data_IF_836281219573
#
_entry.id   IF_836281219573
#
_cell.length_a   1.000
_cell.length_b   1.000
_cell.length_c   1.000
_cell.angle_alpha   90.00
_cell.angle_beta   90.00
_cell.angle_gamma   90.00
#
_symmetry.space_group_name_H-M   'P 1'
#
loop_
_entity.id
_entity.type
_entity.pdbx_description
1 polymer ?
#
# COMPACT_ATOMS: atom_id res chain seq x y z
N UNK A 1 -2.88 -6.78 15.90
CA UNK A 1 -2.30 -6.20 15.20
C UNK A 1 -1.77 -6.70 14.08
N UNK A 2 -2.07 -6.37 12.66
CA UNK A 2 -1.26 -7.58 11.99
C UNK A 2 -0.95 -6.36 10.65
N UNK A 3 -0.48 -6.92 9.79
CA UNK A 3 0.13 -6.13 8.59
C UNK A 3 -0.19 -7.57 7.08
N UNK A 4 -0.66 -6.97 6.16
CA UNK A 4 -0.64 -7.80 4.75
C UNK A 4 0.50 -6.48 3.92
N UNK A 5 1.92 -6.88 4.13
CA UNK A 5 3.42 -6.35 4.19
C UNK A 5 3.11 -6.12 2.75
N UNK A 6 2.99 -6.96 1.58
CA UNK A 6 2.89 -6.67 0.18
C UNK A 6 1.72 -7.28 -0.73
N UNK A 7 0.56 -6.61 -0.57
CA UNK A 7 -0.33 -7.81 -1.31
C UNK A 7 -1.67 -5.91 -1.89
N UNK A 8 -1.53 -6.73 -3.10
CA UNK A 8 -2.84 -5.56 -3.26
C UNK A 8 -4.25 -6.00 -3.50
N UNK A 9 -4.78 -5.57 -4.46
CA UNK A 9 -6.29 -6.02 -4.50
C UNK A 9 -6.85 -6.66 -5.90
N UNK A 10 -7.65 -7.52 -5.30
CA UNK A 10 -8.19 -8.68 -6.22
C UNK A 10 -9.10 -8.09 -7.37
N UNK A 11 -9.44 -7.33 -6.91
CA UNK A 11 -11.15 -6.54 -7.60
C UNK A 11 -10.35 -5.84 -9.14
N UNK A 12 -9.21 -5.76 -8.42
CA UNK A 12 -8.84 -4.70 -10.05
C UNK A 12 -7.86 -5.83 -10.65
N UNK A 13 -7.05 -6.88 -10.00
CA UNK A 13 -6.78 -7.42 -11.13
C UNK A 13 -6.56 -8.82 -9.79
N UNK A 14 -7.15 -10.53 -10.78
CA UNK A 14 -7.30 -11.37 -9.85
C UNK A 14 -6.42 -12.06 -9.60
N UNK A 15 -5.69 -12.17 -8.91
CA UNK A 15 -4.48 -13.06 -8.23
C UNK A 15 -5.02 -13.73 -6.95
N UNK A 16 -4.77 -14.84 -6.61
CA UNK A 16 -4.74 -15.97 -5.56
C UNK A 16 -4.36 -15.03 -4.23
N UNK A 17 -3.30 -14.41 -4.38
CA UNK A 17 -2.56 -13.24 -3.20
C UNK A 17 -2.78 -12.17 -2.80
N UNK A 18 -3.64 -11.94 -3.89
CA UNK A 18 -4.13 -10.33 -3.64
C UNK A 18 -5.37 -10.18 -2.45
N UNK A 19 -5.56 -9.31 -1.95
CA UNK A 19 -6.39 -9.18 -0.96
C UNK A 19 -7.86 -9.07 -1.67
N UNK A 20 -9.00 -9.71 -1.29
CA UNK A 20 -10.56 -9.30 -1.35
C UNK A 20 -10.84 -8.16 -0.93
N UNK A 21 -12.09 -7.59 -1.58
CA UNK A 21 -12.83 -6.55 -0.68
C UNK A 21 -12.95 -6.74 1.03
N UNK A 22 -13.42 -7.98 1.34
CA UNK A 22 -13.38 -8.49 2.51
C UNK A 22 -12.02 -8.25 3.48
N UNK A 23 -11.61 -8.59 2.75
CA UNK A 23 -10.09 -8.76 3.65
C UNK A 23 -9.29 -7.15 3.64
N UNK A 24 -9.45 -6.70 2.74
CA UNK A 24 -9.12 -4.92 3.17
C UNK A 24 -10.32 -4.54 4.26
N UNK A 25 -11.28 -4.81 3.90
CA UNK A 25 -12.17 -4.11 5.25
C UNK A 25 -11.75 -4.47 6.32
N UNK A 26 -11.66 -5.67 6.71
CA UNK A 26 -10.99 -6.83 7.84
C UNK A 26 -10.33 -5.78 8.34
N UNK A 27 -9.18 -5.60 7.27
CA UNK A 27 -7.46 -4.73 7.68
C UNK A 27 -8.32 -3.19 8.30
N UNK A 28 -9.10 -2.50 7.73
CA UNK A 28 -9.48 -1.71 7.94
C UNK A 28 -9.77 -1.17 9.30
N UNK A 29 -10.76 -2.27 9.79
CA UNK A 29 -11.26 -2.35 10.97
C UNK A 29 -10.62 -2.79 11.89
N UNK A 30 -10.03 -3.10 11.85
CA UNK A 30 -8.53 -3.65 12.93
C UNK A 30 -7.51 -2.49 13.09
N UNK A 31 -7.63 -1.90 11.95
CA UNK A 31 -6.54 -0.44 11.90
C UNK A 31 -5.18 -1.34 11.96
N UNK A 32 -5.27 -2.21 10.73
CA UNK A 32 -3.60 -2.63 10.53
C UNK A 32 -3.09 -2.29 9.26
N UNK A 33 -2.16 -3.15 8.54
CA UNK A 33 -2.03 -2.37 8.02
C UNK A 33 -1.17 -3.10 6.34
N UNK A 34 -1.81 -2.01 5.45
CA UNK A 34 -1.72 -2.85 3.96
C UNK A 34 -0.44 -1.91 2.73
N UNK A 35 0.44 -2.92 2.70
CA UNK A 35 1.83 -2.54 1.77
C UNK A 35 1.42 -3.03 0.33
N UNK A 36 1.25 -1.79 -0.45
CA UNK A 36 1.21 -1.93 -1.89
C UNK A 36 2.18 -2.71 -2.69
N UNK A 37 1.99 -3.87 -3.29
CA UNK A 37 3.09 -4.51 -3.51
C UNK A 37 2.76 -3.85 -5.66
N UNK A 38 4.25 -3.96 -6.05
CA UNK A 38 4.94 -3.14 -7.20
C UNK A 38 5.18 -4.05 -8.13
N UNK A 39 5.09 -5.63 -7.60
CA UNK A 39 5.38 -6.63 -8.90
C UNK A 39 4.43 -6.40 -9.93
N UNK A 40 4.77 -6.52 -11.29
CA UNK A 40 3.67 -6.49 -12.51
C UNK A 40 2.84 -6.99 -12.58
N UNK A 41 3.12 -8.48 -12.29
CA UNK A 41 2.23 -9.99 -12.26
C UNK A 41 0.88 -9.61 -10.87
N UNK A 42 1.12 -8.84 -10.32
CA UNK A 42 0.08 -8.21 -9.37
C UNK A 42 -0.62 -7.68 -9.46
N UNK A 43 -0.31 -6.76 -10.18
CA UNK A 43 -0.53 -4.93 -10.15
C UNK A 43 -1.33 -5.35 -11.71
N UNK A 44 -1.07 -5.89 -12.31
CA UNK A 44 -1.81 -6.43 -13.96
C UNK A 44 -1.82 -5.47 -14.91
N UNK A 45 -2.45 -5.42 -16.05
CA UNK A 45 -2.36 -4.57 -16.86
C UNK A 45 -1.18 -4.81 -17.53
N UNK A 46 -0.24 -3.41 -17.56
CA UNK A 46 1.36 -3.03 -18.08
C UNK A 46 1.75 -3.50 -16.61
N UNK A 47 1.55 -3.42 -15.32
CA UNK A 47 2.27 -3.55 -14.26
C UNK A 47 3.02 -2.36 -14.01
N UNK A 48 2.48 -1.21 -14.43
CA UNK A 48 3.22 -0.09 -14.08
C UNK A 48 2.46 0.96 -12.90
N UNK A 49 2.54 2.03 -12.76
CA UNK A 49 1.73 2.97 -12.28
C UNK A 49 1.01 3.50 -12.40
N UNK A 50 0.09 3.22 -13.44
CA UNK A 50 -1.44 3.44 -13.76
C UNK A 50 -1.92 2.46 -13.34
N UNK A 51 -1.48 1.12 -13.36
CA UNK A 51 -2.01 0.02 -12.49
C UNK A 51 -2.01 0.30 -11.09
N UNK A 52 -0.73 0.82 -10.41
CA UNK A 52 -0.73 1.26 -9.20
C UNK A 52 -1.63 2.21 -8.77
N UNK A 53 -2.28 3.03 -9.52
CA UNK A 53 -3.00 3.79 -9.44
C UNK A 53 -4.46 3.65 -9.09
N UNK A 54 -4.83 2.58 -9.92
CA UNK A 54 -5.82 1.79 -9.84
C UNK A 54 -6.20 1.52 -8.53
N UNK A 55 -5.28 0.31 -8.12
CA UNK A 55 -5.11 -0.40 -6.86
C UNK A 55 -5.35 0.72 -5.86
N UNK A 56 -4.68 1.87 -5.71
CA UNK A 56 -5.18 2.57 -4.54
C UNK A 56 -6.14 3.57 -4.51
N UNK A 57 -6.54 3.53 -6.11
CA UNK A 57 -7.86 4.22 -5.53
C UNK A 57 -8.76 3.21 -5.27
N UNK A 58 -8.75 1.83 -5.89
CA UNK A 58 -9.82 1.07 -5.39
C UNK A 58 -9.76 0.71 -3.87
N UNK A 59 -8.78 0.65 -3.14
CA UNK A 59 -8.39 1.02 -1.70
C UNK A 59 -9.30 1.81 -0.92
N UNK A 60 -8.98 3.30 -1.46
CA UNK A 60 -9.07 4.49 -0.88
C UNK A 60 -10.68 4.50 -1.06
N UNK A 61 -11.52 3.66 -2.29
CA UNK A 61 -12.73 3.41 -1.89
C UNK A 61 -13.02 2.67 -0.96
N UNK A 62 -13.01 1.98 -0.64
CA UNK A 62 -13.00 1.22 0.39
C UNK A 62 -13.01 1.44 2.29
N UNK A 63 -12.67 2.93 1.99
CA UNK A 63 -12.05 3.53 3.43
C UNK A 63 -10.61 3.28 3.98
N UNK A 64 -9.70 3.21 3.04
CA UNK A 64 -8.36 2.54 3.79
C UNK A 64 -7.50 3.71 3.38
N UNK A 65 -7.73 4.73 3.53
CA UNK A 65 -6.87 5.96 3.73
C UNK A 65 -5.62 5.83 4.18
N UNK A 66 -5.97 5.13 5.54
CA UNK A 66 -5.26 5.50 7.01
C UNK A 66 -4.46 4.22 6.91
N UNK A 67 -4.76 3.28 6.15
CA UNK A 67 -4.07 1.93 6.38
C UNK A 67 -3.34 1.52 5.25
N UNK A 68 -2.75 2.27 4.07
CA UNK A 68 -2.31 2.04 2.72
C UNK A 68 -0.94 2.79 3.37
N UNK A 69 -0.14 1.67 2.63
CA UNK A 69 1.72 2.00 2.53
C UNK A 69 2.31 1.38 1.64
N UNK A 70 3.53 1.73 1.51
CA UNK A 70 4.39 0.74 0.37
C UNK A 70 5.17 -0.32 1.15
N UNK A 71 4.54 -1.33 -0.19
CA UNK A 71 5.76 -2.77 0.35
C UNK A 71 6.01 -3.18 -1.04
N UNK A 72 6.13 -1.99 -1.41
CA UNK A 72 7.12 -2.44 -2.77
C UNK A 72 7.71 -4.10 -3.03
N UNK A 73 7.99 -5.00 -2.46
CA UNK A 73 8.50 -6.06 -3.31
C UNK A 73 9.89 -5.82 -3.86
N UNK A 74 10.65 -4.72 -3.60
CA UNK A 74 11.83 -4.72 -4.40
C UNK A 74 12.54 -5.94 -3.55
N UNK A 75 13.76 -6.20 -4.98
CA UNK A 75 14.65 -7.33 -4.68
C UNK A 75 13.96 -8.61 -5.05
N UNK A 76 12.46 -8.84 -4.68
CA UNK A 76 11.40 -9.98 -4.40
C UNK A 76 11.16 -10.77 -5.96
N UNK A 77 10.84 -9.59 -6.87
CA UNK A 77 10.23 -9.87 -7.64
C UNK A 77 10.28 -9.27 -9.13
N UNK A 78 9.89 -9.19 -10.56
CA UNK A 78 10.07 -8.10 -11.44
C UNK A 78 9.07 -6.93 -11.40
N UNK A 79 9.86 -5.80 -11.43
CA UNK A 79 9.20 -4.67 -11.26
C UNK A 79 9.58 -3.84 -12.47
N UNK A 80 8.63 -3.01 -13.13
CA UNK A 80 8.67 -2.18 -13.77
C UNK A 80 9.69 -1.20 -13.47
N UNK A 81 10.36 -1.00 -14.76
CA UNK A 81 11.41 0.55 -14.51
C UNK A 81 11.23 1.52 -13.90
N UNK A 82 9.82 2.34 -14.01
CA UNK A 82 9.37 3.38 -13.61
C UNK A 82 8.64 3.09 -11.93
N UNK A 83 8.71 1.74 -11.12
CA UNK A 83 8.51 1.55 -10.22
C UNK A 83 9.89 1.41 -9.71
N UNK A 84 10.89 0.74 -10.20
CA UNK A 84 11.89 0.23 -9.81
C UNK A 84 12.96 1.08 -9.44
N UNK A 85 13.48 0.85 -7.63
CA UNK A 85 14.44 1.87 -6.48
C UNK A 85 13.47 2.64 -5.99
N UNK A 86 14.64 2.78 -5.01
CA UNK A 86 13.77 3.61 -3.65
C UNK A 86 13.70 5.27 -4.60
N UNK A 87 14.68 4.95 -4.98
CA UNK A 87 14.86 6.82 -5.93
C UNK A 87 13.62 6.92 -6.59
N UNK A 88 13.06 5.96 -7.01
CA UNK A 88 11.43 6.23 -7.77
C UNK A 88 10.28 6.60 -6.78
N UNK A 89 10.49 6.16 -5.90
CA UNK A 89 9.23 6.67 -4.57
C UNK A 89 9.12 8.15 -4.82
N UNK A 90 9.58 9.23 -4.67
CA UNK A 90 9.39 10.80 -4.98
C UNK A 90 8.53 10.61 -6.44
N UNK A 91 9.06 10.19 -7.55
CA UNK A 91 7.99 10.44 -8.49
C UNK A 91 6.88 9.94 -8.47
N UNK A 92 7.27 8.49 -7.98
CA UNK A 92 5.54 7.89 -7.64
C UNK A 92 4.85 8.85 -7.28
N UNK A 93 4.90 9.57 -6.38
CA UNK A 93 4.37 9.84 -5.35
C UNK A 93 3.67 11.44 -6.15
N UNK A 94 4.25 12.25 -6.82
CA UNK A 94 4.35 12.63 -7.93
C UNK A 94 2.90 12.67 -8.56
N UNK A 95 3.31 11.44 -9.17
CA UNK A 95 2.29 10.75 -10.25
C UNK A 95 0.55 10.76 -10.11
N UNK A 96 0.80 9.92 -8.46
CA UNK A 96 -0.61 10.09 -7.83
C UNK A 96 -1.16 11.22 -7.59
N UNK A 97 -0.27 12.19 -6.85
CA UNK A 97 -1.12 13.60 -6.75
C UNK A 97 -1.25 14.19 -7.95
N UNK A 98 -0.63 14.09 -9.29
CA UNK A 98 -1.37 14.42 -10.55
C UNK A 98 -2.69 13.89 -11.24
N UNK A 99 -2.84 12.59 -10.75
CA UNK A 99 -4.33 11.87 -11.10
C UNK A 99 -4.95 11.65 -10.40
N UNK A 100 -5.09 12.68 -9.36
CA UNK A 100 -6.20 12.88 -8.48
C UNK A 100 -6.23 12.56 -6.93
N UNK A 101 -5.12 11.59 -6.66
CA UNK A 101 -4.63 11.14 -5.16
C UNK A 101 -4.52 12.51 -4.41
N UNK A 102 -5.52 13.21 -3.53
CA UNK A 102 -4.60 14.27 -2.38
C UNK A 102 -3.28 14.01 -2.24
N UNK A 103 -2.88 15.37 -2.16
CA UNK A 103 -1.46 15.16 -0.85
C UNK A 103 -1.33 14.81 0.22
N UNK A 104 -2.42 15.02 0.96
CA UNK A 104 -2.27 15.06 2.33
C UNK A 104 -2.61 13.10 2.58
N UNK A 105 -3.30 12.64 1.16
CA UNK A 105 -3.27 11.15 1.37
C UNK A 105 -2.12 10.40 0.93
N UNK A 106 -1.56 11.72 -0.09
CA UNK A 106 0.25 10.43 -0.77
C UNK A 106 1.22 10.83 0.50
N UNK A 107 1.27 11.51 1.83
CA UNK A 107 1.98 11.32 2.71
C UNK A 107 1.31 10.60 3.67
N UNK A 108 0.18 10.10 3.71
CA UNK A 108 -0.19 8.98 4.73
C UNK A 108 0.03 7.44 4.29
N UNK A 109 -0.10 7.65 2.91
CA UNK A 109 0.65 6.47 1.75
C UNK A 109 1.73 6.30 1.94
N UNK A 110 2.67 7.08 2.09
CA UNK A 110 3.99 6.79 1.82
C UNK A 110 5.53 7.14 3.01
N UNK A 111 4.51 7.58 3.84
CA UNK A 111 5.07 7.96 5.15
C UNK A 111 4.49 7.68 6.50
N UNK A 112 3.36 8.17 6.55
CA UNK A 112 2.44 8.54 7.74
C UNK A 112 1.78 7.23 8.27
N UNK A 113 1.13 6.75 7.56
CA UNK A 113 0.40 5.42 8.00
C UNK A 113 1.32 4.31 8.67
N UNK A 114 2.49 4.43 8.11
CA UNK A 114 3.38 2.94 8.66
C UNK A 114 3.88 3.81 9.78
N UNK A 115 4.28 4.52 9.62
CA UNK A 115 5.06 5.29 11.08
C UNK A 115 4.05 5.52 12.10
N UNK A 116 2.75 5.80 11.95
CA UNK A 116 1.93 5.98 13.06
C UNK A 116 1.74 4.45 13.29
N UNK A 117 1.29 3.04 12.51
CA UNK A 117 1.04 1.71 12.87
C UNK A 117 2.71 1.15 13.51
N UNK A 118 3.63 1.54 13.31
CA UNK A 118 4.90 1.13 13.93
C UNK A 118 4.84 1.86 15.24
N UNK A 119 4.85 3.09 14.88
CA UNK A 119 4.58 3.84 16.87
C UNK A 119 3.82 3.02 17.63
N UNK A 120 3.01 2.99 17.12
CA UNK A 120 1.61 2.66 18.10
C UNK A 120 1.90 0.85 18.88
N UNK A 121 2.30 0.15 17.90
CA UNK A 121 2.68 -1.36 18.20
C UNK A 121 4.48 -1.69 18.89
N UNK A 122 4.87 -0.75 18.72
CA UNK A 122 6.57 -1.15 18.92
C UNK A 122 6.71 0.03 20.72
N UNK A 123 5.50 0.82 21.22
CA UNK A 123 5.64 1.06 22.05
C UNK A 123 5.79 0.18 23.58
N UNK A 124 6.79 0.67 24.10
CA UNK A 124 7.78 -0.33 25.51
C UNK A 124 6.61 -0.77 26.18
N UNK A 125 6.43 -1.85 26.88
CA UNK A 125 5.63 -2.47 27.77
C UNK A 125 5.82 -1.57 28.88
N UNK A 126 4.90 -1.07 29.81
CA UNK A 126 5.33 -0.16 30.52
C UNK A 126 5.58 -1.78 31.64
N UNK A 127 6.41 -1.92 32.18
CA UNK A 127 6.87 -2.97 33.22
C UNK A 127 6.21 -2.41 34.64
N UNK A 128 5.31 -2.65 35.07
CA UNK A 128 4.68 -2.23 36.46
C UNK A 128 5.91 -3.64 37.58
N UNK A 129 6.64 -2.81 38.66
CA UNK A 129 7.19 -3.56 39.42
C UNK A 129 6.64 -3.72 40.91
#
# INVERSE_FOLDING_TARGET
PFIASHSDARAVHNEVRSLTDEQIKIIIERGGLIGLNFYDRFLGGNGGREELLRHTEHMLSLGAEDVISIGSDYDGCRIKPELRGIEKIPSICVYLEEHGIPEEICKKIFFENAAHFFEKVLQPRRVML
#
